data_IF_853014189846
#
_entry.id   IF_853014189846
#
_cell.length_a   1.000
_cell.length_b   1.000
_cell.length_c   1.000
_cell.angle_alpha   90.00
_cell.angle_beta   90.00
_cell.angle_gamma   90.00
#
_symmetry.space_group_name_H-M   'P 1'
#
loop_
_entity.id
_entity.type
_entity.pdbx_description
1 polymer ?
#
# COMPACT_ATOMS: atom_id res chain seq x y z
N UNK A 1 5.77 -13.93 8.47
CA UNK A 1 5.17 -12.99 6.94
C UNK A 1 4.86 -11.39 7.47
N UNK A 2 5.20 -10.23 6.91
CA UNK A 2 4.68 -9.20 7.99
C UNK A 2 3.67 -8.36 6.62
N UNK A 3 2.83 -7.88 7.68
CA UNK A 3 1.51 -7.38 6.36
C UNK A 3 1.19 -5.69 7.09
N UNK A 4 1.27 -4.78 6.06
CA UNK A 4 0.77 -3.43 6.36
C UNK A 4 -0.42 -3.22 6.05
N UNK A 5 -1.47 -2.75 6.42
CA UNK A 5 -3.06 -2.43 6.20
C UNK A 5 -2.95 -0.79 5.90
N UNK A 6 -3.33 -0.54 4.91
CA UNK A 6 -3.57 1.09 4.74
C UNK A 6 -4.77 1.87 4.70
N UNK A 7 -5.87 1.95 5.86
CA UNK A 7 -6.84 2.74 5.47
C UNK A 7 -6.88 3.88 4.45
N UNK A 8 -7.98 4.31 3.08
CA UNK A 8 -7.61 4.87 2.42
C UNK A 8 -9.15 5.64 2.25
N UNK A 9 -8.80 7.14 2.63
CA UNK A 9 -10.34 7.71 2.04
C UNK A 9 -9.58 8.71 0.66
N UNK A 10 -10.35 8.12 -0.45
CA UNK A 10 -10.18 8.91 -1.90
C UNK A 10 -11.10 10.07 -2.41
N UNK A 11 -10.60 10.74 -2.94
CA UNK A 11 -11.15 11.50 -3.55
C UNK A 11 -12.54 10.90 -5.13
N UNK A 12 -13.64 11.33 -4.71
CA UNK A 12 -14.31 10.38 -5.83
C UNK A 12 -13.56 10.32 -7.38
N UNK A 13 -13.47 11.32 -7.43
CA UNK A 13 -13.25 11.56 -9.29
C UNK A 13 -11.70 11.12 -9.71
N UNK A 14 -10.90 10.69 -8.26
CA UNK A 14 -10.02 10.17 -8.24
C UNK A 14 -9.82 8.45 -8.59
N UNK A 15 -10.82 8.18 -8.31
CA UNK A 15 -10.86 6.64 -7.50
C UNK A 15 -9.88 5.64 -8.80
N UNK A 16 -10.91 5.71 -10.56
CA UNK A 16 -10.38 5.38 -11.17
C UNK A 16 -8.67 4.96 -11.23
N UNK A 17 -8.07 6.85 -11.73
CA UNK A 17 -7.08 6.66 -11.63
C UNK A 17 -6.19 6.23 -10.48
N UNK A 18 -6.69 6.15 -9.25
CA UNK A 18 -5.80 5.57 -8.08
C UNK A 18 -5.66 4.14 -8.22
N UNK A 19 -6.99 3.24 -8.83
CA UNK A 19 -6.28 1.71 -9.19
C UNK A 19 -5.30 1.94 -10.09
N UNK A 20 -5.43 2.33 -11.30
CA UNK A 20 -3.91 2.47 -12.14
C UNK A 20 -2.99 2.77 -11.55
N UNK A 21 -2.92 3.82 -10.75
CA UNK A 21 -1.80 3.95 -10.09
C UNK A 21 -1.01 2.83 -8.86
N UNK A 22 -2.10 2.21 -8.68
CA UNK A 22 -1.96 0.96 -7.53
C UNK A 22 -1.18 -0.10 -8.00
N UNK A 23 -1.65 -0.59 -9.54
CA UNK A 23 -0.82 -1.26 -10.48
C UNK A 23 0.57 -1.03 -11.06
N UNK A 24 0.42 -0.01 -11.37
CA UNK A 24 1.40 0.77 -12.10
C UNK A 24 2.78 0.91 -10.61
N UNK A 25 2.43 1.29 -9.92
CA UNK A 25 3.47 1.49 -8.84
C UNK A 25 3.55 0.02 -8.41
N UNK A 26 3.04 -0.90 -8.26
CA UNK A 26 3.35 -2.08 -7.95
C UNK A 26 5.05 -2.68 -8.71
N UNK A 27 5.08 -2.43 -9.63
CA UNK A 27 5.92 -2.34 -10.42
C UNK A 27 7.48 -1.70 -9.98
N UNK A 28 7.08 -1.02 -9.40
CA UNK A 28 8.56 -0.70 -8.33
C UNK A 28 8.82 -1.17 -7.01
N UNK A 29 7.74 -1.17 -6.34
CA UNK A 29 7.54 -2.16 -5.50
C UNK A 29 8.30 -3.38 -5.25
N UNK A 30 7.70 -4.10 -6.79
CA UNK A 30 8.42 -5.75 -6.93
C UNK A 30 9.63 -5.50 -6.58
N UNK A 31 10.20 -4.61 -7.28
CA UNK A 31 11.96 -5.32 -6.99
C UNK A 31 12.45 -5.13 -5.88
N UNK A 32 11.80 -4.58 -4.72
CA UNK A 32 12.20 -4.79 -3.62
C UNK A 32 12.53 -6.11 -2.87
N UNK A 33 13.46 -6.82 -2.43
CA UNK A 33 13.61 -7.63 -1.91
C UNK A 33 12.72 -8.20 -1.01
N UNK A 34 11.64 -9.50 -0.80
CA UNK A 34 10.95 -9.39 0.25
C UNK A 34 9.63 -8.95 -0.19
N UNK A 35 9.72 -8.35 -1.83
CA UNK A 35 7.73 -7.92 -1.74
C UNK A 35 7.81 -9.06 -1.90
N UNK A 36 5.89 -9.00 -1.31
CA UNK A 36 4.98 -10.54 -1.61
C UNK A 36 4.36 -9.87 -2.51
N UNK A 37 3.12 -8.91 -2.36
CA UNK A 37 2.05 -8.55 -3.20
C UNK A 37 1.59 -6.72 -2.47
N UNK A 38 0.87 -6.70 -3.28
CA UNK A 38 0.40 -5.10 -2.57
C UNK A 38 -0.88 -5.29 -3.54
N UNK A 39 -2.46 -5.17 -2.79
CA UNK A 39 -3.25 -5.28 -3.09
C UNK A 39 -4.40 -3.95 -2.85
N UNK A 40 -5.14 -3.39 -3.67
CA UNK A 40 -6.32 -2.60 -3.15
C UNK A 40 -7.75 -3.47 -3.18
N UNK A 41 -7.71 -3.25 -1.86
CA UNK A 41 -9.22 -3.79 -1.48
C UNK A 41 -10.13 -3.36 -1.39
N UNK A 42 -11.56 -3.68 -2.08
CA UNK A 42 -12.85 -2.65 -1.53
C UNK A 42 -13.99 -3.52 -0.50
N UNK A 43 -14.27 -2.92 0.36
CA UNK A 43 -15.23 -3.58 1.74
C UNK A 43 -16.44 -3.53 0.55
N UNK A 44 -17.53 -4.54 0.99
CA UNK A 44 -18.56 -4.18 0.85
C UNK A 44 -19.28 -3.23 1.25
N UNK A 45 -19.07 -2.24 2.01
CA UNK A 45 -19.60 -1.16 2.01
C UNK A 45 -18.80 0.19 0.95
N UNK A 46 -17.99 -0.09 0.55
CA UNK A 46 -17.17 0.39 -0.35
C UNK A 46 -16.10 1.03 0.11
N UNK A 47 -15.79 0.85 1.34
CA UNK A 47 -14.22 1.32 1.81
C UNK A 47 -13.82 0.76 1.20
N UNK A 48 -12.06 1.34 1.45
CA UNK A 48 -11.15 0.83 0.65
C UNK A 48 -9.46 0.66 1.47
N UNK A 49 -8.63 -0.09 1.07
CA UNK A 49 -8.20 -0.17 1.65
C UNK A 49 -6.32 -0.77 1.30
N UNK A 50 -5.92 -0.56 1.21
CA UNK A 50 -4.35 -1.40 0.72
C UNK A 50 -3.42 -2.36 1.83
N UNK A 51 -3.33 -3.52 1.11
CA UNK A 51 -2.40 -4.60 2.17
C UNK A 51 -1.36 -4.61 1.04
N UNK A 52 -0.42 -4.69 2.26
CA UNK A 52 0.97 -4.58 1.53
C UNK A 52 1.54 -6.12 2.79
N UNK A 53 1.99 -6.86 1.54
CA UNK A 53 2.68 -8.69 1.67
C UNK A 53 4.22 -8.48 1.74
N UNK A 54 5.07 -8.30 3.08
CA UNK A 54 6.73 -8.81 2.91
C UNK A 54 6.95 -9.72 3.46
N UNK A 55 8.19 -10.45 2.97
CA UNK A 55 8.66 -11.63 3.72
C UNK A 55 9.02 -11.26 5.50
N UNK A 56 9.29 -9.93 5.32
CA UNK A 56 9.58 -10.32 6.91
C UNK A 56 9.30 -8.63 7.40
N UNK A 57 9.26 -8.09 8.27
CA UNK A 57 9.50 -6.49 9.06
C UNK A 57 10.93 -5.85 8.38
N UNK A 58 11.98 -6.27 8.43
CA UNK A 58 13.10 -5.50 8.01
C UNK A 58 13.11 -5.38 6.35
N UNK A 59 12.88 -5.94 5.96
CA UNK A 59 12.72 -6.12 4.39
C UNK A 59 11.63 -5.28 4.16
N UNK A 60 10.36 -4.86 4.85
CA UNK A 60 9.42 -3.63 4.28
C UNK A 60 10.15 -2.59 5.28
N UNK A 61 10.81 -2.49 6.18
CA UNK A 61 11.07 -1.59 6.50
C UNK A 61 12.33 -0.84 5.41
N UNK A 62 12.92 -1.67 4.87
CA UNK A 62 13.85 -0.87 3.93
C UNK A 62 13.44 -0.45 2.43
N UNK A 63 12.14 -1.04 2.41
CA UNK A 63 11.55 -0.64 0.89
C UNK A 63 10.68 0.96 1.63
N UNK A 64 10.08 0.76 2.44
CA UNK A 64 9.64 2.05 3.56
C UNK A 64 10.51 3.55 3.38
N UNK A 65 11.83 3.33 3.64
CA UNK A 65 12.79 4.25 4.01
C UNK A 65 13.68 4.41 2.63
N UNK A 66 13.07 3.33 1.48
CA UNK A 66 13.64 4.05 0.33
C UNK A 66 13.31 5.56 -0.46
N UNK A 67 14.19 5.74 -1.28
CA UNK A 67 13.76 7.01 -2.34
C UNK A 67 12.26 7.21 -2.84
N UNK A 68 12.49 5.87 -3.57
CA UNK A 68 11.63 4.69 -4.27
C UNK A 68 10.04 4.84 -3.63
N UNK A 69 9.87 4.53 -2.44
CA UNK A 69 8.47 5.02 -1.56
C UNK A 69 8.71 6.29 -1.36
N UNK A 70 9.30 7.17 -1.07
CA UNK A 70 8.95 8.52 -0.53
C UNK A 70 8.24 8.97 -2.00
N UNK A 71 8.83 8.72 -3.60
CA UNK A 71 8.27 9.11 -4.40
C UNK A 71 6.61 8.81 -4.57
N UNK A 72 6.67 7.47 -4.18
CA UNK A 72 5.29 6.75 -4.10
C UNK A 72 4.36 7.69 -2.84
N UNK A 73 4.70 7.67 -1.89
CA UNK A 73 4.11 8.52 -0.92
C UNK A 73 3.75 9.59 -0.93
N UNK A 74 4.59 10.46 -1.88
CA UNK A 74 3.76 12.02 -2.72
C UNK A 74 3.24 11.91 -3.68
N UNK A 75 3.04 10.72 -4.15
CA UNK A 75 2.30 10.91 -5.45
C UNK A 75 0.83 10.54 -4.58
N UNK A 76 0.52 9.37 -3.30
CA UNK A 76 -0.52 8.75 -2.92
C UNK A 76 -1.22 10.18 -2.00
N UNK A 77 -0.84 10.96 -1.91
CA UNK A 77 -1.25 12.50 -1.30
C UNK A 77 -2.01 13.15 -2.59
N UNK A 78 -1.59 12.56 -3.66
CA UNK A 78 -2.72 13.52 -4.34
C UNK A 78 -4.40 13.11 -4.88
N UNK A 79 -4.16 11.74 -4.37
CA UNK A 79 -5.53 10.79 -4.27
C UNK A 79 -6.35 10.94 -3.03
N UNK A 80 -5.87 11.16 -2.06
CA UNK A 80 -6.29 10.73 -0.90
C UNK A 80 -7.26 12.32 -0.29
N UNK A 81 -8.48 12.44 0.45
CA UNK A 81 -9.08 12.99 0.66
C UNK A 81 -8.58 13.36 2.26
N UNK A 82 -8.12 12.56 3.17
CA UNK A 82 -7.64 13.11 4.73
C UNK A 82 -6.62 11.68 4.76
N UNK A 83 -5.86 11.99 5.66
CA UNK A 83 -4.28 11.49 5.89
C UNK A 83 -4.98 9.63 5.92
N UNK A 84 -3.97 8.76 5.31
CA UNK A 84 -4.15 7.26 5.72
C UNK A 84 -3.85 7.10 7.09
N UNK A 85 -4.56 5.92 7.63
CA UNK A 85 -4.78 5.29 8.39
C UNK A 85 -3.68 4.16 8.42
N UNK A 86 -2.59 3.33 8.95
CA UNK A 86 -2.06 2.33 8.96
C UNK A 86 -1.90 1.70 10.15
N UNK A 87 -1.97 0.13 9.71
CA UNK A 87 -2.15 -0.76 10.98
C UNK A 87 -1.12 -1.92 10.31
N UNK A 88 0.13 -2.37 11.39
CA UNK A 88 0.71 -3.49 11.37
C UNK A 88 -0.01 -4.79 11.60
N UNK A 89 0.64 -6.17 11.02
CA UNK A 89 0.36 -7.69 11.70
C UNK A 89 1.65 -8.44 11.23
N UNK A 90 1.59 -9.01 12.35
CA UNK A 90 2.28 -10.16 11.67
C UNK A 90 1.80 -11.60 11.81
N UNK A 91 1.70 -12.46 10.83
CA UNK A 91 1.33 -13.66 10.85
C UNK A 91 1.89 -14.61 11.77
N UNK A 92 0.93 -15.21 12.79
CA UNK A 92 1.34 -15.90 13.56
C UNK A 92 0.75 -16.90 14.09
N UNK A 93 0.18 -17.34 12.79
CA UNK A 93 -0.92 -18.97 12.75
C UNK A 93 -1.32 -18.94 10.94
N UNK A 94 -1.27 -20.12 10.40
CA UNK A 94 -1.97 -20.33 9.28
C UNK A 94 -2.48 -21.33 8.74
#
# INVERSE_FOLDING_TARGET
MFIAIVDVSLKEEKISEFKVWVTESNKTLSKFDGFISRRLLEGEDGSKRIMVEFKDIELFRKMHQSPEHNALHNELENYMQSSPKRQFYHVVAE
#
